data_IF_206289759420
#
_entry.id   IF_206289759420
#
_cell.length_a   1.000
_cell.length_b   1.000
_cell.length_c   1.000
_cell.angle_alpha   90.00
_cell.angle_beta   90.00
_cell.angle_gamma   90.00
#
_symmetry.space_group_name_H-M   'P 1'
#
loop_
_entity.id
_entity.type
_entity.pdbx_description
1 polymer ?
#
# COMPACT_ATOMS: atom_id res chain seq x y z
N UNK A 1 4.99 -2.50 -17.00
CA UNK A 1 5.24 -3.07 -15.51
C UNK A 1 5.65 -2.14 -14.59
N UNK A 2 6.40 -1.44 -14.24
CA UNK A 2 6.66 -0.48 -12.81
C UNK A 2 5.67 -0.04 -12.54
N UNK A 3 4.77 0.82 -13.25
CA UNK A 3 3.89 2.18 -12.95
C UNK A 3 2.47 1.08 -12.66
N UNK A 4 2.54 -0.03 -12.51
CA UNK A 4 1.51 -0.86 -12.24
C UNK A 4 1.13 -1.53 -10.73
N UNK A 5 2.77 -2.07 -10.90
CA UNK A 5 3.56 -1.91 -9.70
C UNK A 5 3.46 -1.48 -8.43
N UNK A 6 3.57 0.23 -9.15
CA UNK A 6 3.80 0.73 -7.69
C UNK A 6 2.41 1.46 -8.00
N UNK A 7 1.57 1.57 -8.24
CA UNK A 7 -0.20 1.61 -8.22
C UNK A 7 -1.13 0.34 -7.07
N UNK A 8 -0.21 -0.78 -7.46
CA UNK A 8 -0.48 -1.85 -6.48
C UNK A 8 -0.21 -1.55 -4.72
N UNK A 9 1.63 -1.22 -5.15
CA UNK A 9 2.49 -1.02 -3.56
C UNK A 9 1.70 -0.01 -2.62
N UNK A 10 1.09 0.98 -3.03
CA UNK A 10 0.36 2.32 -3.02
C UNK A 10 -0.96 2.26 -2.51
N UNK A 11 -1.30 1.30 -3.39
CA UNK A 11 -2.99 1.30 -3.39
C UNK A 11 -3.95 2.48 -3.84
N UNK A 12 -2.86 3.51 -4.84
CA UNK A 12 -3.63 4.70 -5.22
C UNK A 12 -4.26 4.50 -6.81
N UNK A 13 -5.33 4.76 -5.84
CA UNK A 13 -6.59 5.30 -7.13
C UNK A 13 -7.51 3.78 -7.28
N UNK A 14 -7.07 2.61 -5.86
CA UNK A 14 -7.56 1.32 -6.06
C UNK A 14 -9.34 1.95 -4.87
N UNK A 15 -9.43 2.29 -3.95
CA UNK A 15 -10.15 2.95 -3.15
C UNK A 15 -9.99 1.72 -1.28
N UNK A 16 -9.24 1.24 -1.92
CA UNK A 16 -8.79 0.34 -0.66
C UNK A 16 -8.37 0.92 1.11
N UNK A 17 -7.45 1.72 0.76
CA UNK A 17 -7.05 3.33 1.73
C UNK A 17 -8.03 3.92 2.16
N UNK A 18 -8.92 3.67 1.30
CA UNK A 18 -9.93 4.88 2.35
C UNK A 18 -10.62 3.88 3.48
N UNK A 19 -11.03 3.33 3.70
CA UNK A 19 -11.25 1.72 4.28
C UNK A 19 -10.44 1.89 5.56
N UNK A 20 -9.31 1.63 5.48
CA UNK A 20 -7.83 2.10 6.20
C UNK A 20 -8.17 3.02 6.88
N UNK A 21 -8.44 4.02 6.43
CA UNK A 21 -8.46 5.45 6.14
C UNK A 21 -9.46 5.94 7.43
N UNK A 22 -10.75 5.14 6.94
CA UNK A 22 -11.94 5.64 7.84
C UNK A 22 -11.55 4.88 9.16
N UNK A 23 -10.73 3.58 9.79
CA UNK A 23 -10.62 3.53 10.81
C UNK A 23 -9.68 4.07 12.11
N UNK A 24 -8.94 5.34 11.54
CA UNK A 24 -8.30 6.44 12.17
C UNK A 24 -8.88 7.11 12.82
N UNK A 25 -8.87 7.17 14.34
CA UNK A 25 -9.03 8.05 15.33
C UNK A 25 -8.99 9.81 15.10
N UNK A 26 -9.29 10.29 13.95
CA UNK A 26 -9.51 11.83 14.48
C UNK A 26 -10.71 12.66 13.53
N UNK A 27 -10.76 13.89 14.11
CA UNK A 27 -12.09 14.11 13.78
C UNK A 27 -11.97 15.21 13.03
N UNK A 28 -10.98 15.27 12.02
CA UNK A 28 -10.80 15.79 10.66
C UNK A 28 -10.63 14.43 9.29
N UNK A 29 -11.31 15.01 8.43
CA UNK A 29 -10.89 13.80 7.69
C UNK A 29 -9.50 14.50 6.87
N UNK A 30 -9.31 15.68 6.30
CA UNK A 30 -8.19 16.05 5.52
C UNK A 30 -6.94 15.81 5.80
N UNK A 31 -6.69 16.06 7.36
CA UNK A 31 -5.95 15.82 8.75
C UNK A 31 -5.31 14.33 7.73
N UNK A 32 -6.16 13.34 8.21
CA UNK A 32 -5.96 11.97 7.62
C UNK A 32 -5.36 11.85 6.14
N UNK A 33 -6.04 12.55 5.19
CA UNK A 33 -5.66 12.55 3.89
C UNK A 33 -3.91 13.31 3.51
N UNK A 34 -3.70 13.77 4.39
CA UNK A 34 -2.22 14.31 4.56
C UNK A 34 -1.63 13.76 5.30
N UNK A 35 -1.90 12.83 6.00
CA UNK A 35 -0.88 11.44 6.91
C UNK A 35 -0.96 10.44 5.37
N UNK A 36 -2.01 10.13 4.98
CA UNK A 36 -2.16 8.86 3.84
C UNK A 36 -1.29 9.37 2.88
N UNK A 37 -1.26 10.68 2.43
CA UNK A 37 0.00 11.29 1.28
C UNK A 37 1.51 11.02 2.20
N UNK A 38 1.70 11.32 3.24
CA UNK A 38 2.76 11.51 3.52
C UNK A 38 3.35 9.76 3.13
N UNK A 39 2.64 9.26 4.02
CA UNK A 39 2.99 7.39 3.87
C UNK A 39 2.95 7.01 2.10
N UNK A 40 2.12 7.27 1.57
CA UNK A 40 2.66 7.21 -0.05
C UNK A 40 3.89 7.81 -0.03
N UNK A 41 3.94 8.92 -0.16
CA UNK A 41 5.32 9.46 0.09
C UNK A 41 6.73 8.75 0.30
N UNK A 42 6.35 8.98 1.44
CA UNK A 42 8.25 7.65 1.88
C UNK A 42 7.99 6.93 1.63
N UNK A 43 6.88 5.63 1.13
CA UNK A 43 7.31 4.80 0.61
C UNK A 43 7.91 4.47 -0.98
N UNK A 44 7.03 5.52 -1.95
CA UNK A 44 7.38 5.72 -3.05
C UNK A 44 8.78 6.12 -3.44
N UNK A 45 9.18 7.28 -2.74
CA UNK A 45 10.10 8.37 -2.82
C UNK A 45 11.24 8.14 -2.04
N UNK A 46 11.11 7.36 -0.92
CA UNK A 46 12.25 6.76 -0.16
C UNK A 46 12.51 5.63 -0.20
N UNK A 47 11.90 4.60 0.39
CA UNK A 47 11.91 2.91 0.16
C UNK A 47 12.02 2.48 -1.26
N UNK A 48 10.64 2.43 -1.90
CA UNK A 48 11.56 2.74 -3.61
C UNK A 48 12.56 2.73 -4.04
N UNK A 49 13.15 4.06 -3.96
CA UNK A 49 14.33 4.75 -4.42
C UNK A 49 15.46 3.89 -3.99
N UNK A 50 15.47 4.11 -2.28
CA UNK A 50 16.82 3.72 -1.84
C UNK A 50 16.73 1.85 -2.50
N UNK A 51 15.91 1.84 -2.52
CA UNK A 51 15.85 -0.24 -3.04
C UNK A 51 16.33 -0.41 -3.97
N UNK A 52 15.93 0.55 -5.09
CA UNK A 52 16.40 0.43 -6.64
C UNK A 52 17.36 0.89 -6.90
N UNK A 53 17.98 2.00 -5.88
CA UNK A 53 19.24 2.44 -5.66
C UNK A 53 20.00 1.36 -5.59
N UNK A 54 20.15 0.67 -4.89
CA UNK A 54 20.81 -0.70 -4.26
C UNK A 54 21.05 -1.49 -5.21
N UNK A 55 20.08 -1.82 -5.87
CA UNK A 55 19.86 -3.30 -6.10
C UNK A 55 20.95 -2.59 -7.67
N UNK A 56 20.68 -1.21 -8.35
CA UNK A 56 21.12 -0.96 -9.46
C UNK A 56 23.07 -1.04 -9.02
N UNK A 57 23.24 0.24 -7.86
CA UNK A 57 24.79 0.39 -7.84
C UNK A 57 25.20 -1.07 -7.36
N UNK A 58 24.81 -2.25 -6.95
CA UNK A 58 25.38 -3.10 -6.60
C UNK A 58 25.20 -4.45 -7.95
N UNK A 59 25.14 -3.78 -9.23
CA UNK A 59 24.93 -5.35 -10.16
C UNK A 59 23.93 -5.92 -10.05
N UNK A 60 22.88 -6.08 -8.76
CA UNK A 60 22.28 -7.88 -8.46
C UNK A 60 21.43 -7.79 -9.65
N UNK A 61 20.88 -6.90 -10.18
CA UNK A 61 20.18 -7.08 -11.10
C UNK A 61 20.72 -7.90 -12.85
N UNK A 62 22.05 -7.45 -13.35
CA UNK A 62 22.31 -8.07 -14.11
C UNK A 62 22.49 -9.60 -14.08
N UNK A 63 22.75 -10.32 -13.12
CA UNK A 63 23.49 -11.68 -12.94
C UNK A 63 21.82 -12.51 -12.38
N UNK A 64 20.83 -11.70 -12.78
CA UNK A 64 19.49 -12.24 -12.52
C UNK A 64 18.40 -11.98 -14.04
N UNK A 65 18.95 -10.66 -14.76
CA UNK A 65 18.43 -10.65 -15.79
C UNK A 65 18.63 -11.59 -16.86
N UNK A 66 20.03 -12.58 -16.55
CA UNK A 66 20.12 -14.22 -17.84
C UNK A 66 19.60 -14.74 -17.29
N UNK A 67 19.42 -14.97 -15.93
CA UNK A 67 18.26 -16.16 -15.47
C UNK A 67 16.98 -16.03 -15.59
N UNK A 68 16.30 -17.02 -16.83
CA UNK A 68 14.97 -16.29 -17.12
C UNK A 68 13.90 -16.65 -16.10
N UNK A 69 14.23 -16.56 -14.98
CA UNK A 69 12.96 -16.22 -13.51
C UNK A 69 13.82 -14.72 -12.96
N UNK A 70 13.00 -13.77 -13.58
CA UNK A 70 13.80 -12.72 -12.20
C UNK A 70 12.82 -12.36 -10.96
N UNK A 71 13.21 -12.70 -10.18
CA UNK A 71 12.56 -12.67 -8.71
C UNK A 71 13.10 -11.84 -8.05
N UNK A 72 12.01 -10.58 -7.63
CA UNK A 72 12.54 -9.55 -7.49
C UNK A 72 13.12 -9.56 -5.59
N UNK A 73 12.53 -10.19 -5.19
CA UNK A 73 12.84 -10.52 -3.88
C UNK A 73 14.35 -11.19 -4.00
N UNK A 74 14.51 -11.66 -4.39
CA UNK A 74 15.93 -12.62 -4.70
C UNK A 74 16.84 -11.31 -4.83
N UNK A 75 16.77 -10.48 -5.87
CA UNK A 75 17.36 -9.17 -5.86
C UNK A 75 17.68 -8.39 -4.89
N UNK A 76 16.91 -7.78 -4.22
CA UNK A 76 16.90 -7.15 -3.51
C UNK A 76 17.89 -8.06 -2.18
N UNK A 77 17.69 -9.46 -1.87
CA UNK A 77 18.65 -9.95 -0.91
C UNK A 77 19.96 -9.92 -1.60
N UNK A 78 20.41 -10.36 -2.48
CA UNK A 78 21.72 -10.11 -3.14
C UNK A 78 22.26 -9.12 -2.85
N UNK A 79 21.40 -7.91 -3.28
CA UNK A 79 22.22 -6.59 -3.42
C UNK A 79 22.46 -6.38 -2.13
N UNK A 80 21.94 -6.48 -0.75
CA UNK A 80 22.29 -6.25 0.47
C UNK A 80 23.68 -7.32 1.16
N UNK A 81 23.25 -8.07 0.52
CA UNK A 81 24.49 -9.61 0.69
C UNK A 81 25.32 -9.55 0.25
N UNK A 82 25.79 -8.72 -0.66
CA UNK A 82 26.66 -8.34 -1.44
C UNK A 82 27.60 -6.67 -0.52
N UNK A 83 26.61 -6.24 -0.30
CA UNK A 83 27.59 -5.23 0.44
C UNK A 83 28.14 -5.89 1.76
N UNK A 84 26.85 -6.21 2.58
CA UNK A 84 27.09 -6.40 4.10
C UNK A 84 27.17 -7.97 4.28
N UNK A 85 26.91 -8.76 3.45
CA UNK A 85 27.37 -10.20 3.79
C UNK A 85 26.04 -10.83 4.05
N UNK A 86 26.11 -11.89 4.65
CA UNK A 86 24.76 -12.88 4.93
C UNK A 86 23.89 -12.13 5.97
N UNK A 87 24.55 -11.24 6.32
CA UNK A 87 23.65 -10.70 7.82
C UNK A 87 22.54 -9.47 6.81
N UNK A 88 23.54 -9.08 5.58
CA UNK A 88 22.24 -8.57 4.86
C UNK A 88 21.29 -8.75 4.34
N UNK A 89 21.63 -10.20 3.99
CA UNK A 89 20.38 -11.16 3.39
C UNK A 89 19.65 -11.08 4.28
N UNK A 90 19.60 -12.26 5.52
CA UNK A 90 18.73 -12.08 6.53
C UNK A 90 17.74 -11.20 7.12
N UNK A 91 18.82 -10.08 7.04
CA UNK A 91 17.91 -8.05 7.64
C UNK A 91 16.27 -8.25 6.72
N UNK A 92 17.29 -8.50 5.09
CA UNK A 92 16.04 -8.50 4.18
C UNK A 92 15.04 -9.22 4.16
N UNK A 93 15.60 -10.77 4.11
CA UNK A 93 14.41 -11.39 4.47
C UNK A 93 13.20 -11.41 5.84
N UNK A 94 13.80 -10.81 6.57
CA UNK A 94 12.94 -10.83 7.77
C UNK A 94 12.05 -9.49 7.20
N UNK A 95 12.94 -8.20 7.25
CA UNK A 95 11.71 -7.40 6.77
C UNK A 95 10.57 -7.79 5.42
N UNK A 96 11.30 -8.77 4.92
CA UNK A 96 10.09 -9.14 3.58
C UNK A 96 8.55 -9.97 4.01
N UNK A 97 9.04 -11.03 5.32
CA UNK A 97 8.27 -11.56 5.90
C UNK A 97 7.56 -10.55 6.71
N UNK A 98 7.93 -9.69 7.44
CA UNK A 98 7.17 -8.66 8.58
C UNK A 98 6.30 -7.59 7.46
N UNK A 99 6.79 -7.56 6.26
CA UNK A 99 6.10 -6.45 5.58
C UNK A 99 4.81 -7.50 4.52
N UNK A 100 5.03 -8.60 4.28
CA UNK A 100 4.11 -9.69 3.46
C UNK A 100 3.00 -9.53 4.80
N UNK A 101 3.42 -9.94 6.05
CA UNK A 101 2.31 -10.45 7.28
C UNK A 101 1.44 -9.06 7.03
N UNK A 102 2.11 -7.76 7.60
CA UNK A 102 1.49 -6.76 7.67
C UNK A 102 0.59 -6.37 6.23
N UNK A 103 0.92 -6.85 5.20
CA UNK A 103 0.39 -6.28 4.14
C UNK A 103 -1.27 -7.28 3.84
N UNK A 104 -0.94 -8.45 4.44
CA UNK A 104 -1.53 -9.83 4.56
C UNK A 104 -3.13 -8.82 5.53
N UNK A 105 -2.52 -8.87 6.58
CA UNK A 105 -3.57 -8.38 7.42
C UNK A 105 -4.16 -6.90 7.32
N UNK A 106 -3.63 -6.05 6.23
CA UNK A 106 -4.25 -4.89 6.45
C UNK A 106 -5.34 -5.12 5.04
N UNK A 107 -5.45 -5.97 4.06
CA UNK A 107 -5.97 -6.40 3.09
C UNK A 107 -6.97 -7.59 3.45
N UNK A 108 -6.82 -8.28 4.81
CA UNK A 108 -7.73 -9.08 4.89
C UNK A 108 -8.93 -8.14 5.77
N UNK A 109 -8.52 -7.33 6.60
CA UNK A 109 -9.20 -5.93 7.20
C UNK A 109 -10.18 -5.30 6.37
N UNK A 110 -9.41 -4.43 4.92
CA UNK A 110 -10.37 -3.46 4.44
C UNK A 110 -11.31 -4.87 3.98
N UNK A 111 -11.18 -5.95 3.18
CA UNK A 111 -11.95 -6.78 2.68
C UNK A 111 -12.69 -7.32 3.66
N UNK A 112 -12.70 -7.59 4.77
CA UNK A 112 -13.84 -7.91 5.62
C UNK A 112 -14.57 -6.60 5.84
N UNK A 113 -14.00 -5.15 5.97
CA UNK A 113 -14.87 -4.32 6.08
C UNK A 113 -16.27 -3.85 5.03
N UNK A 114 -14.96 -4.59 3.75
CA UNK A 114 -16.13 -4.66 2.40
C UNK A 114 -17.04 -5.55 2.33
N UNK A 115 -16.63 -6.37 2.62
CA UNK A 115 -17.80 -7.49 2.78
C UNK A 115 -18.83 -7.59 3.49
N UNK A 116 -18.53 -7.00 5.27
CA UNK A 116 -19.78 -6.82 6.19
C UNK A 116 -20.56 -5.86 5.50
N UNK A 117 -20.16 -4.74 4.95
CA UNK A 117 -20.92 -3.61 4.25
C UNK A 117 -21.91 -4.17 3.52
N UNK A 118 -21.52 -5.10 2.48
CA UNK A 118 -22.45 -5.79 1.54
C UNK A 118 -23.31 -6.97 2.19
N UNK A 119 -22.61 -7.58 3.08
CA UNK A 119 -24.14 -8.99 3.55
C UNK A 119 -24.57 -8.08 4.98
N UNK A 120 -24.03 -7.04 5.46
CA UNK A 120 -24.85 -5.70 6.10
C UNK A 120 -25.25 -7.03 7.71
N UNK A 121 -24.35 -7.47 8.12
CA UNK A 121 -24.35 -8.75 8.90
C UNK A 121 -23.44 -8.66 10.09
N UNK A 122 -22.68 -8.67 10.63
CA UNK A 122 -21.36 -8.43 11.36
C UNK A 122 -20.95 -9.81 11.93
N UNK A 123 -22.26 -10.70 11.87
CA UNK A 123 -21.95 -12.04 12.14
C UNK A 123 -21.26 -13.34 11.36
N UNK A 124 -21.01 -12.61 10.13
CA UNK A 124 -20.38 -13.05 8.86
C UNK A 124 -19.21 -12.44 8.66
N UNK A 125 -18.55 -12.09 9.65
CA UNK A 125 -17.03 -11.34 9.48
C UNK A 125 -16.15 -12.76 9.97
N UNK A 126 -16.42 -13.64 10.73
CA UNK A 126 -15.85 -15.42 10.69
C UNK A 126 -15.55 -16.02 9.28
N UNK A 127 -16.77 -15.74 8.75
CA UNK A 127 -16.90 -16.69 7.43
C UNK A 127 -15.86 -16.04 6.39
N UNK A 128 -15.66 -14.79 6.42
CA UNK A 128 -15.06 -14.01 5.66
C UNK A 128 -13.51 -14.17 6.13
N UNK A 129 -13.02 -14.19 7.25
CA UNK A 129 -11.74 -14.57 7.47
C UNK A 129 -11.43 -16.00 7.31
N UNK A 130 -12.07 -17.16 7.48
CA UNK A 130 -11.81 -18.38 7.06
C UNK A 130 -11.44 -17.98 5.46
N UNK A 131 -12.75 -17.91 5.03
CA UNK A 131 -12.39 -17.83 3.39
C UNK A 131 -11.04 -17.27 2.65
N UNK A 132 -10.75 -15.97 3.88
CA UNK A 132 -9.58 -15.25 2.98
C UNK A 132 -8.44 -16.10 3.61
N UNK A 133 -8.07 -16.96 4.65
CA UNK A 133 -7.78 -18.00 5.05
C UNK A 133 -6.89 -18.60 3.99
N UNK A 134 -7.89 -19.71 3.64
CA UNK A 134 -7.78 -21.00 2.44
C UNK A 134 -7.54 -19.91 1.18
N UNK A 135 -8.35 -18.56 0.44
CA UNK A 135 -7.45 -17.98 -0.65
C UNK A 135 -6.17 -17.73 -0.34
N UNK A 136 -5.71 -17.10 0.78
CA UNK A 136 -4.16 -17.09 0.88
C UNK A 136 -3.05 -18.19 0.87
N UNK A 137 -3.64 -19.44 1.41
CA UNK A 137 -3.15 -20.53 0.82
C UNK A 137 -3.32 -20.99 -0.26
N UNK A 138 -4.27 -21.25 -1.14
CA UNK A 138 -4.45 -21.42 -2.34
C UNK A 138 -3.67 -20.26 -3.58
N UNK A 139 -2.99 -19.11 -2.83
CA UNK A 139 -2.56 -18.46 -3.70
C UNK A 139 -0.84 -18.65 -3.55
N UNK A 140 -0.83 -19.32 -2.23
CA UNK A 140 0.95 -19.90 -1.88
C UNK A 140 1.48 -21.09 -3.08
N UNK A 141 0.11 -21.59 -3.31
CA UNK A 141 0.01 -23.39 -4.17
C UNK A 141 -0.11 -22.61 -5.50
N UNK A 142 -0.49 -21.40 -5.58
CA UNK A 142 -0.54 -21.45 -7.40
C UNK A 142 0.61 -20.37 -8.06
N UNK A 143 0.52 -21.05 -9.29
CA UNK A 143 1.76 -19.97 -9.80
C UNK A 143 1.85 -19.01 -9.87
N UNK A 144 2.69 -17.70 -9.35
CA UNK A 144 3.17 -16.32 -9.14
C UNK A 144 2.41 -15.39 -10.14
N UNK A 145 2.97 -15.98 -11.72
CA UNK A 145 2.25 -15.58 -12.64
C UNK A 145 0.51 -15.37 -12.57
N UNK A 146 -0.04 -16.56 -12.54
CA UNK A 146 -1.33 -16.32 -12.71
C UNK A 146 -1.96 -15.80 -11.09
N UNK A 147 -1.34 -15.67 -10.37
CA UNK A 147 -1.96 -14.98 -9.23
C UNK A 147 -1.75 -13.12 -9.30
N UNK A 148 -0.69 -13.37 -10.57
CA UNK A 148 -0.41 -11.73 -10.77
C UNK A 148 -1.64 -11.12 -11.62
N UNK A 149 -2.03 -11.62 -12.53
CA UNK A 149 -2.35 -11.22 -13.77
C UNK A 149 -4.21 -11.87 -13.06
N UNK A 150 -4.49 -12.49 -12.33
CA UNK A 150 -5.62 -12.12 -11.19
C UNK A 150 -5.38 -10.91 -10.73
N UNK A 151 -4.56 -10.45 -9.45
CA UNK A 151 -4.44 -9.02 -8.69
C UNK A 151 -4.94 -7.86 -10.13
N UNK A 152 -3.99 -7.99 -11.09
CA UNK A 152 -3.84 -7.52 -11.98
C UNK A 152 -5.38 -6.49 -12.38
N UNK A 153 -6.07 -7.83 -12.56
CA UNK A 153 -7.36 -7.96 -13.21
C UNK A 153 -8.72 -7.33 -11.98
N UNK A 154 -8.12 -7.41 -11.03
CA UNK A 154 -9.42 -7.44 -9.89
C UNK A 154 -9.14 -5.78 -9.46
N UNK A 155 -7.34 -5.37 -9.63
CA UNK A 155 -6.93 -3.91 -8.89
C UNK A 155 -7.86 -2.77 -10.42
N UNK A 156 -7.81 -3.35 -11.31
CA UNK A 156 -8.60 -2.55 -12.71
C UNK A 156 -9.91 -2.41 -12.24
N UNK A 157 -10.90 -3.47 -11.86
CA UNK A 157 -12.13 -3.34 -11.83
C UNK A 157 -12.05 -2.56 -10.31
N UNK A 158 -11.04 -2.76 -9.19
CA UNK A 158 -11.57 -1.56 -8.03
C UNK A 158 -11.01 -0.19 -8.26
N UNK A 159 -10.35 0.14 -9.26
CA UNK A 159 -10.22 1.47 -10.02
C UNK A 159 -11.34 2.40 -10.70
N UNK A 160 -11.62 1.72 -11.58
CA UNK A 160 -12.54 2.17 -12.52
C UNK A 160 -13.65 2.90 -11.45
N UNK A 161 -14.60 2.30 -10.48
CA UNK A 161 -15.94 2.94 -9.97
C UNK A 161 -14.85 3.72 -8.79
N UNK A 162 -13.67 3.85 -8.19
CA UNK A 162 -13.17 4.68 -7.44
C UNK A 162 -12.80 5.88 -7.84
N UNK A 163 -12.26 5.59 -9.04
CA UNK A 163 -11.97 6.95 -10.11
C UNK A 163 -13.12 7.88 -10.57
N UNK A 164 -14.11 7.10 -10.45
CA UNK A 164 -15.38 7.95 -11.09
C UNK A 164 -16.36 8.67 -9.65
N UNK A 165 -15.54 7.85 -8.40
CA UNK A 165 -16.03 8.24 -6.96
C UNK A 165 -15.43 9.65 -6.89
N UNK A 166 -13.91 9.55 -7.00
CA UNK A 166 -12.81 10.53 -6.53
C UNK A 166 -13.34 11.94 -7.77
N UNK A 167 -13.66 11.60 -8.72
CA UNK A 167 -14.11 12.59 -10.11
C UNK A 167 -15.52 13.32 -9.45
N UNK A 168 -16.01 12.60 -8.80
CA UNK A 168 -17.23 13.25 -8.47
C UNK A 168 -17.34 13.72 -6.80
N UNK A 169 -16.62 13.38 -6.24
CA UNK A 169 -15.92 14.25 -5.10
C UNK A 169 -15.26 15.26 -5.01
N UNK A 170 -14.54 15.88 -6.18
CA UNK A 170 -13.31 16.52 -6.12
C UNK A 170 -13.98 17.84 -5.60
N UNK A 171 -15.05 18.72 -6.16
CA UNK A 171 -16.08 20.39 -5.19
C UNK A 171 -15.44 20.01 -3.96
N UNK A 172 -15.98 18.70 -2.80
CA UNK A 172 -16.39 18.72 -1.62
C UNK A 172 -14.77 18.80 -1.13
N UNK A 173 -13.95 17.85 -1.39
CA UNK A 173 -12.87 17.67 -1.26
C UNK A 173 -11.66 18.76 -1.39
N UNK A 174 -11.58 19.43 -2.19
CA UNK A 174 -11.40 20.59 -2.64
C UNK A 174 -12.16 21.78 -1.75
N UNK A 175 -12.85 21.96 -1.28
CA UNK A 175 -13.84 22.69 -0.28
C UNK A 175 -13.13 22.34 1.34
N UNK A 176 -13.14 21.52 1.81
CA UNK A 176 -12.81 21.12 2.81
C UNK A 176 -11.15 21.20 2.80
N UNK A 177 -10.41 20.65 2.16
CA UNK A 177 -8.71 21.25 2.32
C UNK A 177 -8.51 22.49 2.37
N UNK A 178 -9.43 23.27 1.97
CA UNK A 178 -9.38 25.20 1.93
C UNK A 178 -9.79 25.41 3.21
N UNK A 179 -10.97 24.82 4.01
CA UNK A 179 -10.94 24.79 4.97
C UNK A 179 -10.63 25.06 6.17
N UNK A 180 -9.56 23.71 6.16
CA UNK A 180 -8.48 23.40 7.05
C UNK A 180 -7.23 24.23 7.06
N UNK A 181 -6.83 24.17 5.79
CA UNK A 181 -5.90 25.63 5.76
C UNK A 181 -6.13 26.48 6.45
N UNK A 182 -7.10 27.56 6.11
CA UNK A 182 -7.78 28.65 6.67
C UNK A 182 -7.64 28.50 8.06
N UNK A 183 -8.31 27.24 9.18
CA UNK A 183 -8.43 26.97 10.25
C UNK A 183 -6.81 26.86 10.67
N UNK A 184 -5.61 26.09 9.95
CA UNK A 184 -4.54 26.36 10.23
C UNK A 184 -3.60 27.75 10.60
N UNK A 185 -3.98 28.45 9.37
CA UNK A 185 -3.74 29.95 9.34
C UNK A 185 -4.05 30.62 10.33
N UNK A 186 -5.11 30.60 10.68
CA UNK A 186 -5.86 31.66 12.08
C UNK A 186 -5.69 30.96 13.29
N UNK A 187 -5.11 29.88 13.38
CA UNK A 187 -4.73 29.36 15.17
C UNK A 187 -3.19 29.56 14.71
N UNK A 188 -2.29 29.83 13.64
CA UNK A 188 -0.83 29.98 13.82
C UNK A 188 -0.74 32.05 14.33
N UNK A 189 -1.58 32.82 13.51
CA UNK A 189 -1.91 34.32 13.28
C UNK A 189 -2.18 34.37 15.53
N UNK A 190 -2.92 33.38 15.65
CA UNK A 190 -3.45 33.80 17.57
C UNK A 190 -2.48 33.74 18.29
N UNK A 191 -2.00 32.15 17.75
CA UNK A 191 -0.48 31.62 18.42
C UNK A 191 0.86 33.08 18.59
N UNK A 192 0.68 33.62 17.61
CA UNK A 192 2.21 34.96 17.60
C UNK A 192 1.57 36.18 18.23
N UNK A 193 0.44 36.12 18.15
CA UNK A 193 -0.28 37.43 18.80
C UNK A 193 -0.06 37.23 20.60
N UNK A 194 -0.16 36.18 20.81
CA UNK A 194 -0.12 36.42 22.42
C UNK A 194 1.55 35.57 22.98
N UNK A 195 2.41 35.67 22.35
CA UNK A 195 3.97 35.35 22.27
C UNK A 195 4.39 36.67 22.31
#
# INVERSE_FOLDING_TARGET
YGISRGVFSNEAGLGAGGISAAAAQTDDPVRQGYISMTGVFVDTMVICLVTGLAVGVTGAAEGILEAEKADGAAMVIQAFESVFGPAGGYVVAVGILLFAFATMAGWAYQGEQAFLWLVKKDSFGMVYRVFFCFAAFAGCVCMAETVWNFAELANACMAVPNLLCVLRLWKEVKEEAFRFESRIKKAEQKKDRNT
#
